data_IF_840518209775
#
_entry.id   IF_840518209775
#
_cell.length_a   1.000
_cell.length_b   1.000
_cell.length_c   1.000
_cell.angle_alpha   90.00
_cell.angle_beta   90.00
_cell.angle_gamma   90.00
#
_symmetry.space_group_name_H-M   'P 1'
#
loop_
_entity.id
_entity.type
_entity.pdbx_description
1 polymer ?
#
# COMPACT_ATOMS: atom_id res chain seq x y z
N UNK A 1 -1.74 22.52 18.75
CA UNK A 1 -2.56 21.05 17.56
C UNK A 1 -4.05 21.10 17.67
N UNK A 2 -4.37 20.89 16.78
CA UNK A 2 -5.52 20.73 16.46
C UNK A 2 -5.65 19.89 14.96
N UNK A 3 -5.71 18.34 15.42
CA UNK A 3 -6.08 17.81 13.78
C UNK A 3 -7.48 17.72 13.69
N UNK A 4 -8.29 17.98 13.38
CA UNK A 4 -9.52 17.62 12.68
C UNK A 4 -9.72 18.60 11.44
N UNK A 5 -9.70 18.00 10.28
CA UNK A 5 -10.25 18.62 9.38
C UNK A 5 -10.48 17.06 8.43
N UNK A 6 -12.11 16.79 8.63
CA UNK A 6 -13.03 15.96 8.02
C UNK A 6 -12.86 16.84 6.93
N UNK A 7 -12.15 16.49 5.87
CA UNK A 7 -11.91 16.85 4.47
C UNK A 7 -11.94 15.57 3.41
N UNK A 8 -13.17 15.01 3.04
CA UNK A 8 -13.26 13.78 2.26
C UNK A 8 -12.51 13.31 1.82
N UNK A 9 -11.53 12.27 3.03
CA UNK A 9 -10.59 10.96 2.57
C UNK A 9 -10.89 10.75 1.06
N UNK A 10 -9.88 11.41 -0.54
CA UNK A 10 -9.75 10.41 -1.70
C UNK A 10 -9.18 9.06 -1.28
N UNK A 11 -10.07 8.33 -1.10
CA UNK A 11 -9.81 6.91 -0.70
C UNK A 11 -9.99 6.64 -2.31
N UNK A 12 -8.88 5.75 -2.93
CA UNK A 12 -9.19 5.06 -4.11
C UNK A 12 -8.99 3.61 -2.92
N UNK A 13 -10.07 2.79 -3.96
CA UNK A 13 -9.85 1.44 -3.45
C UNK A 13 -10.32 0.35 -4.84
N UNK A 14 -9.77 -0.54 -4.83
CA UNK A 14 -9.20 -1.38 -5.45
C UNK A 14 -9.45 -2.88 -5.61
N UNK A 15 -10.00 -3.53 -6.23
CA UNK A 15 -10.03 -5.06 -5.71
C UNK A 15 -9.71 -5.87 -7.14
N UNK A 16 -9.26 -6.64 -7.02
CA UNK A 16 -8.99 -7.70 -8.88
C UNK A 16 -10.09 -9.00 -8.17
N UNK A 17 -10.75 -9.14 -9.16
CA UNK A 17 -12.01 -10.42 -9.03
C UNK A 17 -11.78 -11.42 -9.78
N UNK A 18 -11.51 -12.58 -9.63
CA UNK A 18 -11.55 -13.79 -10.60
C UNK A 18 -13.09 -13.82 -11.58
N UNK A 19 -12.89 -14.53 -12.77
CA UNK A 19 -13.80 -14.87 -13.42
C UNK A 19 -15.55 -15.08 -12.24
N UNK A 20 -14.96 -16.16 -11.44
CA UNK A 20 -16.26 -16.63 -10.17
C UNK A 20 -16.62 -15.41 -9.40
N UNK A 21 -15.97 -14.09 -9.03
CA UNK A 21 -16.39 -13.43 -8.25
C UNK A 21 -15.39 -13.49 -7.12
N UNK A 22 -14.57 -14.54 -6.58
CA UNK A 22 -13.57 -14.44 -5.54
C UNK A 22 -12.39 -13.29 -5.88
N UNK A 23 -12.16 -12.38 -4.70
CA UNK A 23 -11.28 -11.48 -4.77
C UNK A 23 -9.77 -11.99 -4.31
N UNK A 24 -8.80 -11.55 -5.32
CA UNK A 24 -7.27 -12.71 -5.64
C UNK A 24 -6.70 -11.17 -5.19
N UNK A 25 -6.92 -10.10 -4.84
CA UNK A 25 -6.13 -9.11 -5.11
C UNK A 25 -7.47 -7.81 -4.20
N UNK A 26 -6.50 -6.85 -3.23
CA UNK A 26 -7.23 -5.77 -2.66
C UNK A 26 -6.46 -4.77 -2.39
N UNK A 27 -6.25 -3.36 -2.70
CA UNK A 27 -5.21 -2.44 -1.84
C UNK A 27 -6.44 -1.34 -2.02
N UNK A 28 -5.71 -0.35 -1.10
CA UNK A 28 -6.02 1.10 -1.15
C UNK A 28 -5.19 2.05 -0.43
N UNK A 29 -5.00 3.08 -1.53
CA UNK A 29 -4.51 4.16 -1.72
C UNK A 29 -5.42 5.63 -0.89
N UNK A 30 -5.03 6.07 -0.16
CA UNK A 30 -5.41 7.55 0.70
C UNK A 30 -4.13 8.25 0.75
N UNK A 31 -4.73 9.48 0.28
CA UNK A 31 -4.05 10.75 0.89
C UNK A 31 -3.90 11.26 1.93
N UNK A 32 -2.51 11.52 2.23
CA UNK A 32 -2.07 11.58 3.51
C UNK A 32 -2.23 13.06 3.77
N UNK A 33 -1.89 13.67 4.99
CA UNK A 33 -2.22 14.95 5.82
C UNK A 33 -1.82 16.17 5.20
N UNK A 34 -1.07 15.99 4.35
CA UNK A 34 -0.12 16.73 3.67
C UNK A 34 -0.19 16.75 2.14
N UNK A 35 -0.77 18.38 1.35
CA UNK A 35 -1.01 17.52 -0.23
C UNK A 35 0.35 16.99 -1.07
N UNK A 36 -0.22 16.32 -1.92
CA UNK A 36 0.72 15.49 -2.90
C UNK A 36 1.45 14.10 -2.25
N UNK A 37 1.00 13.77 -1.44
CA UNK A 37 1.40 12.53 -0.21
C UNK A 37 0.25 11.92 -0.06
N UNK A 38 0.45 10.59 -0.18
CA UNK A 38 -0.22 9.35 -0.12
C UNK A 38 0.15 8.00 0.99
N UNK A 39 -0.61 7.38 1.05
CA UNK A 39 -0.17 6.18 2.02
C UNK A 39 -0.74 5.05 1.12
N UNK A 40 -0.51 3.88 0.51
CA UNK A 40 -0.78 2.74 -0.16
C UNK A 40 -0.56 1.96 0.84
N UNK A 41 -1.90 1.52 1.52
CA UNK A 41 -1.85 0.18 2.10
C UNK A 41 -3.25 0.24 3.01
N UNK A 42 -3.43 -0.80 3.15
CA UNK A 42 -3.22 -2.30 2.96
C UNK A 42 -3.03 -2.56 1.60
N UNK A 43 -2.21 -3.26 0.83
CA UNK A 43 -2.25 -3.76 -0.11
C UNK A 43 -1.65 -5.74 -0.39
N UNK A 44 -2.92 -6.23 -0.84
CA UNK A 44 -3.04 -7.30 -0.89
C UNK A 44 -3.16 -8.37 -2.33
N UNK A 45 -2.14 -9.17 -2.56
CA UNK A 45 -2.10 -10.14 -3.78
C UNK A 45 -1.86 -11.52 -3.60
N UNK A 46 -2.28 -12.12 -4.31
CA UNK A 46 -2.37 -13.63 -4.21
C UNK A 46 -1.33 -14.17 -5.06
N UNK A 47 -0.90 -12.98 -6.47
CA UNK A 47 0.03 -13.61 -6.98
C UNK A 47 1.01 -12.01 -7.76
N UNK A 48 2.08 -12.30 -8.12
CA UNK A 48 2.56 -10.88 -8.46
C UNK A 48 1.89 -10.96 -9.98
N UNK A 49 1.50 -11.37 -10.90
CA UNK A 49 0.37 -11.63 -12.11
C UNK A 49 -1.27 -10.50 -11.27
N UNK A 50 -1.36 -10.07 -10.18
CA UNK A 50 -2.26 -9.58 -9.65
C UNK A 50 -2.05 -8.37 -8.91
N UNK A 51 -0.63 -8.18 -8.57
CA UNK A 51 -0.20 -7.03 -7.92
C UNK A 51 0.34 -6.11 -8.61
N UNK A 52 0.86 -6.93 -9.85
CA UNK A 52 1.69 -5.48 -10.81
C UNK A 52 0.39 -4.31 -11.45
N UNK A 53 -1.00 -4.81 -11.69
CA UNK A 53 -2.30 -4.36 -12.28
C UNK A 53 -2.72 -3.54 -11.46
N UNK A 54 -2.16 -3.96 -9.88
CA UNK A 54 -3.02 -3.26 -8.58
C UNK A 54 -2.27 -1.87 -8.75
N UNK A 55 -1.15 -1.89 -8.55
CA UNK A 55 -0.09 -0.61 -8.54
C UNK A 55 -0.27 0.00 -9.41
N UNK A 56 -0.31 -0.39 -10.96
CA UNK A 56 -0.25 0.57 -11.96
C UNK A 56 -1.38 1.50 -11.79
N UNK A 57 -2.47 0.77 -11.84
CA UNK A 57 -4.16 1.45 -11.38
C UNK A 57 -3.98 2.39 -10.34
N UNK A 58 -3.28 2.27 -9.68
CA UNK A 58 -3.25 3.61 -8.54
C UNK A 58 -2.12 4.94 -8.86
N UNK A 59 -0.97 4.00 -9.75
CA UNK A 59 0.11 5.38 -10.26
C UNK A 59 -0.83 6.06 -11.34
N UNK A 60 -1.69 5.57 -12.19
CA UNK A 60 -2.09 6.34 -13.62
C UNK A 60 -2.81 7.53 -12.98
N UNK A 61 -3.38 7.92 -11.72
CA UNK A 61 -4.53 8.88 -11.20
C UNK A 61 -3.05 9.88 -10.76
N UNK A 62 -1.83 9.57 -10.64
CA UNK A 62 -0.80 10.28 -9.64
C UNK A 62 0.23 11.68 -10.73
N UNK A 63 0.63 12.28 -9.86
CA UNK A 63 1.14 13.23 -10.84
C UNK A 63 2.99 12.54 -10.33
N UNK A 64 4.23 13.04 -11.46
CA UNK A 64 5.84 12.55 -11.10
C UNK A 64 5.81 13.62 -10.01
N UNK A 65 5.74 14.31 -9.15
CA UNK A 65 6.27 14.66 -8.20
C UNK A 65 5.08 14.15 -6.49
N UNK A 66 4.45 13.37 -6.77
CA UNK A 66 3.32 12.92 -5.76
C UNK A 66 4.33 12.03 -5.35
N UNK A 67 4.20 11.98 -3.76
CA UNK A 67 4.83 10.91 -2.36
C UNK A 67 4.01 9.86 -2.56
N UNK A 68 4.45 8.40 -2.44
CA UNK A 68 3.52 7.36 -1.79
C UNK A 68 4.53 6.79 -0.88
N UNK A 69 3.88 6.85 0.73
CA UNK A 69 4.55 6.19 1.38
C UNK A 69 4.06 4.46 1.32
N UNK A 70 4.63 3.40 1.40
CA UNK A 70 4.44 1.90 1.53
C UNK A 70 5.38 1.69 2.46
N UNK A 71 4.61 0.77 3.74
CA UNK A 71 5.54 0.07 4.43
C UNK A 71 4.68 -1.31 4.03
N UNK A 72 6.47 -2.39 3.87
CA UNK A 72 5.98 -3.20 2.91
C UNK A 72 6.98 -4.55 4.08
N UNK A 73 6.63 -6.49 4.31
CA UNK A 73 7.07 -6.70 5.14
C UNK A 73 8.39 -7.26 4.28
N UNK A 74 9.70 -7.28 5.12
CA UNK A 74 11.11 -7.33 4.56
C UNK A 74 10.97 -8.97 3.31
N UNK A 75 10.02 -9.50 3.86
CA UNK A 75 10.16 -10.94 3.14
C UNK A 75 9.09 -10.79 1.64
N UNK A 76 8.88 -9.00 1.36
CA UNK A 76 8.12 -8.82 -0.01
C UNK A 76 8.67 -7.53 -0.61
N UNK A 77 10.20 -6.87 0.12
CA UNK A 77 10.47 -5.23 -0.55
C UNK A 77 11.01 -5.97 -1.72
N UNK A 78 11.83 -6.91 -2.09
CA UNK A 78 12.42 -7.15 -3.46
C UNK A 78 11.50 -7.38 -4.52
N UNK A 79 10.54 -8.00 -4.53
CA UNK A 79 9.68 -8.39 -5.14
C UNK A 79 8.51 -6.94 -5.60
N UNK A 80 8.05 -5.98 -4.49
CA UNK A 80 7.62 -5.20 -4.66
C UNK A 80 8.84 -4.44 -5.59
N UNK A 81 10.11 -3.89 -5.28
CA UNK A 81 10.49 -3.06 -5.53
C UNK A 81 11.05 -3.82 -7.56
N UNK A 82 10.86 -4.92 -7.43
CA UNK A 82 11.08 -5.22 -9.02
C UNK A 82 9.61 -4.57 -9.92
N UNK A 83 8.22 -4.48 -9.01
CA UNK A 83 7.16 -4.25 -9.82
C UNK A 83 7.46 -3.02 -10.22
N UNK A 84 7.83 -2.02 -9.19
CA UNK A 84 8.05 -0.93 -9.70
C UNK A 84 9.89 -0.63 -10.09
N UNK A 85 10.55 -0.78 -10.74
CA UNK A 85 11.68 -0.57 -11.49
C UNK A 85 11.79 0.48 -12.26
N UNK A 86 10.33 0.57 -12.92
CA UNK A 86 10.47 1.50 -13.73
C UNK A 86 9.25 2.56 -13.60
N UNK A 87 8.76 2.57 -12.50
CA UNK A 87 7.43 3.13 -12.54
C UNK A 87 7.74 4.45 -11.29
N UNK A 88 8.55 4.39 -10.62
CA UNK A 88 9.09 5.02 -9.10
C UNK A 88 10.30 4.96 -9.04
N UNK A 89 10.71 6.58 -8.26
CA UNK A 89 12.16 6.16 -7.58
C UNK A 89 11.82 5.46 -6.29
N UNK A 90 12.85 4.75 -5.51
CA UNK A 90 12.47 4.09 -4.30
C UNK A 90 13.62 4.50 -3.37
N UNK A 91 13.20 4.81 -2.46
CA UNK A 91 13.50 5.52 -1.22
C UNK A 91 13.36 4.76 0.47
N UNK A 92 13.99 3.98 0.44
CA UNK A 92 14.21 3.50 1.76
C UNK A 92 14.50 4.82 2.72
N UNK A 93 12.94 4.36 4.06
CA UNK A 93 12.65 5.50 4.64
C UNK A 93 13.23 4.87 6.51
N UNK A 94 13.22 3.56 6.77
CA UNK A 94 13.06 3.06 7.95
C UNK A 94 12.94 1.95 7.76
N UNK A 95 12.89 1.10 8.74
CA UNK A 95 12.42 -0.47 9.28
C UNK A 95 11.43 -0.48 10.62
N UNK A 96 10.89 -1.16 10.52
CA UNK A 96 9.91 -1.11 12.28
C UNK A 96 9.70 -2.96 12.33
N UNK A 97 9.95 -2.92 13.62
CA UNK A 97 9.75 -4.22 14.24
C UNK A 97 7.95 -4.59 14.59
N UNK A 98 7.46 -5.48 13.63
CA UNK A 98 6.15 -6.24 14.31
C UNK A 98 5.92 -6.35 15.60
N UNK A 99 5.20 -5.54 16.59
CA UNK A 99 4.60 -6.16 17.79
C UNK A 99 2.83 -6.88 17.63
N UNK A 100 3.34 -8.07 17.87
CA UNK A 100 2.09 -8.34 18.63
C UNK A 100 1.45 -8.90 20.59
N UNK A 101 0.43 -7.99 20.60
CA UNK A 101 0.20 -7.84 22.22
C UNK A 101 -0.34 -9.12 22.95
N UNK A 102 -0.83 -9.92 21.98
CA UNK A 102 -1.13 -11.59 22.10
C UNK A 102 -0.66 -12.28 20.90
N UNK A 103 -1.44 -13.30 20.40
CA UNK A 103 -1.17 -13.91 19.18
C UNK A 103 -0.83 -13.35 18.03
N UNK A 104 0.31 -13.54 16.98
CA UNK A 104 0.56 -13.59 15.53
C UNK A 104 -0.49 -13.68 14.74
N UNK A 105 -1.17 -13.07 14.37
CA UNK A 105 -2.13 -13.14 13.12
C UNK A 105 -1.83 -14.31 12.82
N UNK A 106 -3.24 -15.68 12.50
CA UNK A 106 -3.35 -16.67 11.34
C UNK A 106 -3.51 -15.88 10.08
N UNK A 107 -1.95 -15.45 9.54
CA UNK A 107 -2.33 -14.80 8.23
C UNK A 107 -0.79 -15.67 7.19
N UNK A 108 -0.63 -15.59 5.85
CA UNK A 108 0.44 -15.61 5.53
C UNK A 108 1.34 -14.73 5.14
N UNK A 109 1.88 -14.23 5.38
CA UNK A 109 2.80 -12.68 5.37
C UNK A 109 3.09 -12.88 3.55
N UNK A 110 3.18 -14.09 2.99
CA UNK A 110 3.40 -14.03 1.46
C UNK A 110 2.93 -13.09 1.25
N UNK A 111 0.99 -12.94 1.59
CA UNK A 111 0.37 -12.48 0.22
C UNK A 111 -0.13 -10.64 0.75
N UNK A 112 0.82 -10.05 1.41
CA UNK A 112 0.79 -9.10 2.04
C UNK A 112 1.98 -8.04 1.25
N UNK A 113 1.85 -7.01 0.95
CA UNK A 113 2.39 -6.33 0.25
C UNK A 113 2.27 -5.22 0.47
N UNK A 114 1.49 -4.41 1.32
CA UNK A 114 1.74 -3.58 2.27
C UNK A 114 0.67 -3.31 3.45
N UNK A 115 1.50 -3.34 5.09
CA UNK A 115 0.50 -2.77 5.82
C UNK A 115 0.20 -1.31 6.19
N UNK A 116 -0.66 -1.08 6.34
CA UNK A 116 -1.47 0.13 7.13
C UNK A 116 -0.98 0.63 8.83
N UNK A 117 -1.12 1.87 8.79
CA UNK A 117 -1.34 2.11 9.71
C UNK A 117 -1.99 3.61 9.95
N UNK A 118 -2.21 3.80 10.91
CA UNK A 118 -2.55 5.20 11.65
C UNK A 118 -2.06 6.22 11.82
N UNK A 119 -0.60 6.31 11.72
CA UNK A 119 0.57 7.15 11.89
C UNK A 119 -0.11 8.28 10.69
N UNK A 120 0.15 9.61 10.88
CA UNK A 120 -0.36 10.40 10.15
C UNK A 120 1.24 10.46 9.47
N UNK A 121 1.03 11.07 8.01
CA UNK A 121 3.15 11.20 7.61
C UNK A 121 3.63 12.36 8.08
N UNK A 122 4.45 11.85 9.01
CA UNK A 122 5.47 13.11 9.71
C UNK A 122 5.88 14.19 8.28
#
# INVERSE_FOLDING_TARGET
>A
MSCLRRTNLNLLLQAVQTGNGVTVGYGVLREACAQNRYILGPLYADSEAVLVPLIHAYLDGLKPTDIIQVRIPTINVEKFKQALTHCALIEFQGEFTPQYTKNAPDLDPQFVYSITDFSAPL
#
